data_IF_087905977479
#
_entry.id   IF_087905977479
#
_cell.length_a   1.000
_cell.length_b   1.000
_cell.length_c   1.000
_cell.angle_alpha   90.00
_cell.angle_beta   90.00
_cell.angle_gamma   90.00
#
_symmetry.space_group_name_H-M   'P 1'
#
loop_
_entity.id
_entity.type
_entity.pdbx_description
1 polymer ?
#
# COMPACT_ATOMS: atom_id res chain seq x y z
N UNK A 1 -7.66 -21.11 14.67
CA UNK A 1 -8.08 -19.67 15.29
C UNK A 1 -8.05 -18.83 13.58
N UNK A 2 -9.72 -18.81 14.01
CA UNK A 2 -9.90 -18.37 12.32
C UNK A 2 -9.79 -16.41 12.51
N UNK A 3 -9.06 -15.96 12.04
CA UNK A 3 -9.23 -14.62 11.69
C UNK A 3 -10.58 -14.05 10.80
N UNK A 4 -11.56 -13.43 12.14
CA UNK A 4 -12.28 -12.76 11.45
C UNK A 4 -12.06 -11.61 11.22
N UNK A 5 -12.05 -11.33 9.74
CA UNK A 5 -11.87 -10.40 9.16
C UNK A 5 -13.37 -9.36 9.28
N UNK A 6 -13.63 -7.97 10.40
CA UNK A 6 -14.53 -7.40 10.28
C UNK A 6 -15.13 -7.07 8.67
N UNK A 7 -16.47 -7.53 7.90
CA UNK A 7 -16.87 -7.29 6.69
C UNK A 7 -17.29 -5.79 7.18
N UNK A 8 -16.47 -4.83 6.37
CA UNK A 8 -17.16 -3.83 6.04
C UNK A 8 -19.05 -3.44 5.69
N UNK A 9 -19.37 -2.93 6.33
CA UNK A 9 -20.99 -2.84 5.50
C UNK A 9 -21.01 -2.00 4.96
N UNK A 10 -21.43 -3.27 3.58
CA UNK A 10 -20.71 -3.04 2.29
C UNK A 10 -21.99 -1.87 1.22
N UNK A 11 -22.93 -1.38 2.24
CA UNK A 11 -24.21 -1.13 1.81
C UNK A 11 -23.69 0.55 1.11
N UNK A 12 -23.00 1.31 1.95
CA UNK A 12 -23.27 2.40 1.43
C UNK A 12 -21.79 2.85 0.63
N UNK A 13 -21.07 2.11 0.81
CA UNK A 13 -18.92 2.42 0.08
C UNK A 13 -19.55 2.60 -1.41
N UNK A 14 -19.44 3.71 -2.62
CA UNK A 14 -20.04 3.64 -3.96
C UNK A 14 -18.54 4.30 -4.39
N UNK A 15 -17.61 3.59 -4.81
CA UNK A 15 -16.75 3.75 -5.83
C UNK A 15 -17.08 5.10 -6.94
N UNK A 16 -16.40 6.13 -7.03
CA UNK A 16 -16.65 7.36 -7.68
C UNK A 16 -15.29 7.46 -8.71
N UNK A 17 -16.45 6.91 -10.01
CA UNK A 17 -15.13 6.93 -11.12
C UNK A 17 -15.18 8.68 -11.95
N UNK A 18 -13.78 8.62 -12.48
CA UNK A 18 -13.51 10.07 -12.88
C UNK A 18 -14.37 10.26 -14.82
N UNK A 19 -14.61 8.63 -15.31
CA UNK A 19 -15.12 8.79 -16.41
C UNK A 19 -14.23 8.41 -17.54
N UNK A 20 -12.65 8.12 -16.97
CA UNK A 20 -11.56 7.83 -18.02
C UNK A 20 -11.49 6.53 -17.68
N UNK A 21 -10.76 5.79 -18.79
CA UNK A 21 -10.49 4.58 -18.93
C UNK A 21 -9.09 4.36 -19.09
N UNK A 22 -8.26 3.31 -18.37
CA UNK A 22 -6.71 2.96 -18.40
C UNK A 22 -7.05 1.21 -19.36
N UNK A 23 -6.05 0.89 -20.11
CA UNK A 23 -5.67 -0.38 -20.66
C UNK A 23 -5.12 -1.22 -19.42
N UNK A 24 -4.96 -2.07 -18.53
CA UNK A 24 -3.65 -2.63 -18.04
C UNK A 24 -2.88 -3.76 -19.42
N UNK A 25 -1.86 -4.66 -18.41
CA UNK A 25 -1.33 -5.16 -19.13
C UNK A 25 -1.73 -6.38 -20.13
N UNK A 26 -2.95 -6.82 -19.21
CA UNK A 26 -3.61 -7.77 -20.03
C UNK A 26 -4.40 -7.47 -21.22
N UNK A 27 -4.41 -6.06 -21.41
CA UNK A 27 -5.44 -5.45 -22.18
C UNK A 27 -6.91 -5.49 -21.77
N UNK A 28 -7.43 -5.67 -20.90
CA UNK A 28 -8.22 -4.98 -20.07
C UNK A 28 -8.55 -3.45 -19.68
N UNK A 29 -9.83 -2.89 -19.84
CA UNK A 29 -10.22 -1.17 -19.73
C UNK A 29 -10.94 -1.88 -18.36
N UNK A 30 -9.37 -0.65 -17.66
CA UNK A 30 -10.23 -0.47 -16.16
C UNK A 30 -10.85 1.12 -16.15
N UNK A 31 -12.09 1.15 -15.52
CA UNK A 31 -12.53 2.62 -14.92
C UNK A 31 -11.36 3.08 -14.28
N UNK A 32 -10.89 4.67 -14.70
CA UNK A 32 -10.58 5.24 -13.31
C UNK A 32 -10.89 5.70 -12.10
N UNK A 33 -10.48 5.50 -11.15
CA UNK A 33 -11.21 5.51 -9.96
C UNK A 33 -10.87 7.14 -9.36
N UNK A 34 -11.54 8.01 -9.06
CA UNK A 34 -11.25 9.10 -8.56
C UNK A 34 -11.28 8.96 -6.87
N UNK A 35 -9.70 9.14 -6.77
CA UNK A 35 -9.12 8.96 -5.51
C UNK A 35 -9.58 10.18 -4.28
N UNK A 36 -9.69 11.52 -4.72
CA UNK A 36 -10.54 12.71 -4.13
C UNK A 36 -11.31 12.35 -3.48
N UNK A 37 -12.73 11.39 -4.23
CA UNK A 37 -13.74 11.35 -3.74
C UNK A 37 -13.49 10.06 -2.45
N UNK A 38 -12.45 9.26 -2.13
CA UNK A 38 -12.12 8.46 -1.12
C UNK A 38 -12.65 8.75 -0.02
N UNK A 39 -13.29 8.38 0.98
CA UNK A 39 -13.73 8.71 2.44
C UNK A 39 -12.71 7.47 2.87
N UNK A 40 -11.56 8.33 3.64
CA UNK A 40 -10.82 7.06 5.14
C UNK A 40 -10.84 7.72 6.05
N UNK A 41 -12.02 8.87 6.42
CA UNK A 41 -11.64 8.85 7.73
C UNK A 41 -11.93 8.12 8.89
N UNK A 42 -13.52 7.03 8.21
CA UNK A 42 -14.02 5.64 9.31
C UNK A 42 -12.98 4.54 8.85
N UNK A 43 -11.96 4.58 7.73
CA UNK A 43 -11.63 3.55 7.95
C UNK A 43 -10.89 2.89 8.99
N UNK A 44 -10.89 1.14 9.11
CA UNK A 44 -10.02 0.87 10.15
C UNK A 44 -8.53 0.98 9.76
N UNK A 45 -7.26 1.02 11.23
CA UNK A 45 -6.38 1.35 10.94
C UNK A 45 -5.64 -0.01 11.40
N UNK A 46 -4.50 -0.34 10.04
CA UNK A 46 -3.80 -1.17 10.37
C UNK A 46 -2.60 -1.39 10.04
N UNK A 47 -1.36 -2.31 10.93
CA UNK A 47 0.29 -2.12 10.42
C UNK A 47 0.59 -3.47 9.63
N UNK A 48 1.37 -3.63 9.05
CA UNK A 48 2.03 -4.82 8.56
C UNK A 48 2.76 -5.54 9.67
N UNK A 49 1.89 -6.63 9.48
CA UNK A 49 2.97 -7.86 11.05
C UNK A 49 4.25 -8.05 10.46
N UNK A 50 5.03 -8.50 9.79
CA UNK A 50 6.40 -8.37 9.52
C UNK A 50 7.15 -7.25 9.76
N UNK A 51 8.19 -7.45 10.61
CA UNK A 51 9.23 -6.39 10.99
C UNK A 51 10.03 -6.53 9.55
N UNK A 52 10.40 -5.20 9.35
CA UNK A 52 11.65 -5.02 7.59
C UNK A 52 13.18 -4.81 8.42
N UNK A 53 14.01 -5.07 7.92
CA UNK A 53 15.74 -5.12 7.35
C UNK A 53 15.48 -3.91 6.43
N UNK A 54 16.14 -2.51 7.35
CA UNK A 54 16.51 -1.73 5.96
C UNK A 54 17.77 -1.73 6.24
N UNK A 55 18.54 -1.22 5.20
CA UNK A 55 20.04 -1.00 5.15
C UNK A 55 20.31 0.35 4.65
N UNK A 56 21.00 1.11 4.72
CA UNK A 56 21.61 2.40 4.04
C UNK A 56 22.16 1.84 3.28
N UNK A 57 21.85 2.98 2.00
CA UNK A 57 22.43 2.65 0.58
C UNK A 57 23.90 2.81 0.51
N UNK A 58 24.76 2.09 0.38
CA UNK A 58 26.38 2.87 0.15
C UNK A 58 26.63 2.83 -0.83
N UNK A 59 26.31 2.46 -2.07
CA UNK A 59 26.63 2.90 -3.69
C UNK A 59 25.59 2.40 -4.22
N UNK A 60 25.30 2.93 -5.76
CA UNK A 60 24.08 3.34 -6.27
C UNK A 60 23.42 1.59 -6.85
N UNK A 61 22.62 1.23 -6.18
CA UNK A 61 22.22 0.33 -6.03
C UNK A 61 20.69 0.20 -6.94
N UNK A 62 21.03 -0.50 -7.64
CA UNK A 62 19.68 -0.56 -8.93
C UNK A 62 18.60 -1.73 -8.28
N UNK A 63 17.51 -0.30 -7.71
CA UNK A 63 16.40 -1.26 -6.99
C UNK A 63 15.97 -2.35 -8.61
N UNK A 64 15.89 -3.13 -8.07
CA UNK A 64 15.41 -4.18 -9.04
C UNK A 64 13.78 -4.69 -8.84
N UNK A 65 13.15 -4.43 -9.48
CA UNK A 65 11.29 -4.75 -9.00
C UNK A 65 10.90 -5.78 -10.16
N UNK A 66 11.07 -6.73 -9.70
CA UNK A 66 10.12 -8.24 -10.47
C UNK A 66 8.79 -8.17 -9.99
N UNK A 67 7.92 -7.98 -11.24
CA UNK A 67 6.31 -8.07 -11.18
C UNK A 67 6.44 -9.36 -11.44
N UNK A 68 5.02 -9.72 -11.18
CA UNK A 68 4.58 -11.01 -11.01
C UNK A 68 4.74 -11.62 -12.22
N UNK A 69 4.25 -10.96 -13.43
CA UNK A 69 4.79 -11.23 -14.95
C UNK A 69 6.10 -11.93 -15.43
N UNK A 70 6.72 -11.64 -14.24
CA UNK A 70 8.04 -11.78 -15.31
C UNK A 70 8.66 -10.45 -15.65
N UNK A 71 7.98 -9.19 -16.07
CA UNK A 71 9.18 -8.32 -16.16
C UNK A 71 9.60 -7.47 -15.55
N UNK A 72 10.58 -6.91 -15.24
CA UNK A 72 11.64 -6.49 -14.47
C UNK A 72 11.67 -4.63 -14.46
N UNK A 73 11.89 -4.36 -13.99
CA UNK A 73 11.87 -2.54 -13.92
C UNK A 73 12.68 -2.33 -12.90
N UNK A 74 13.55 -1.43 -13.26
CA UNK A 74 14.79 -0.76 -12.82
C UNK A 74 14.35 0.85 -12.21
N UNK A 75 13.68 0.88 -11.41
CA UNK A 75 12.94 2.32 -10.99
C UNK A 75 13.87 3.20 -10.24
N UNK A 76 14.74 3.69 -11.41
CA UNK A 76 16.04 4.67 -10.71
C UNK A 76 17.12 4.11 -9.60
N UNK A 77 18.05 4.37 -9.73
CA UNK A 77 19.24 4.38 -8.92
C UNK A 77 19.06 5.16 -7.39
N UNK A 78 19.78 4.01 -6.24
CA UNK A 78 19.60 4.60 -5.09
C UNK A 78 20.69 5.25 -4.65
N UNK A 79 19.90 6.46 -4.13
CA UNK A 79 21.26 7.57 -3.35
C UNK A 79 21.91 6.86 -2.33
N UNK A 80 23.22 7.28 -2.04
CA UNK A 80 24.05 7.30 -0.75
C UNK A 80 22.71 8.15 0.53
N UNK A 81 22.92 7.23 1.53
CA UNK A 81 22.51 7.39 2.31
C UNK A 81 20.95 6.82 2.43
N UNK A 82 20.34 6.83 1.32
CA UNK A 82 18.72 6.14 1.23
C UNK A 82 18.67 5.29 2.02
N UNK A 83 17.15 4.77 2.58
CA UNK A 83 16.84 3.89 3.50
C UNK A 83 16.38 2.39 2.36
N UNK A 84 17.27 2.19 2.00
CA UNK A 84 17.26 0.81 1.18
C UNK A 84 15.98 -0.46 1.59
N UNK A 85 15.45 -0.68 1.56
CA UNK A 85 13.74 -1.76 1.99
C UNK A 85 14.16 -3.22 1.36
N UNK A 86 14.24 -4.25 1.46
CA UNK A 86 14.72 -5.58 1.64
C UNK A 86 13.38 -6.50 1.76
N UNK A 87 12.96 -6.90 0.58
CA UNK A 87 11.69 -7.70 0.92
C UNK A 87 12.08 -9.17 0.20
N UNK A 88 12.98 -8.96 -0.15
CA UNK A 88 14.00 -10.29 -1.09
C UNK A 88 15.23 -10.12 -1.11
N UNK A 89 15.77 -10.94 -1.49
CA UNK A 89 17.05 -11.46 -2.54
C UNK A 89 16.84 -10.15 -3.85
N UNK A 90 16.20 -10.40 -4.14
CA UNK A 90 15.73 -9.39 -5.05
C UNK A 90 14.84 -8.28 -5.57
N UNK A 91 13.81 -7.76 -4.44
CA UNK A 91 13.10 -6.85 -4.51
C UNK A 91 13.36 -6.32 -3.33
N UNK A 92 14.20 -5.14 -3.96
CA UNK A 92 14.86 -4.05 -3.49
C UNK A 92 14.32 -2.62 -3.57
N UNK A 93 13.68 -1.47 -2.65
CA UNK A 93 12.85 -0.44 -3.19
C UNK A 93 13.63 0.36 -1.69
N UNK A 94 13.50 2.05 -2.09
CA UNK A 94 13.85 3.23 -1.59
C UNK A 94 12.26 3.70 -1.29
N UNK A 95 11.48 3.84 -0.83
CA UNK A 95 10.13 4.31 -0.23
C UNK A 95 9.84 5.41 0.00
N UNK A 96 9.06 6.42 -0.61
CA UNK A 96 9.04 7.95 -0.64
C UNK A 96 8.77 8.40 1.00
N UNK A 97 9.87 9.48 0.97
CA UNK A 97 9.72 10.48 2.39
C UNK A 97 8.17 10.82 2.43
N UNK A 98 8.18 11.50 3.85
CA UNK A 98 7.08 12.64 3.87
C UNK A 98 6.67 14.03 3.46
N UNK A 99 7.40 14.53 2.69
CA UNK A 99 8.28 15.22 2.11
C UNK A 99 7.81 14.64 0.39
N UNK A 100 7.52 13.75 0.18
CA UNK A 100 7.56 13.39 -1.26
C UNK A 100 8.82 12.75 -2.02
N UNK A 101 9.94 13.22 -1.16
CA UNK A 101 11.21 12.72 -1.76
C UNK A 101 12.07 11.49 -1.73
N UNK A 102 12.59 11.16 -1.25
CA UNK A 102 13.88 9.48 -1.30
C UNK A 102 13.21 9.48 0.17
N UNK A 103 13.23 8.58 0.77
CA UNK A 103 13.77 8.16 2.42
C UNK A 103 14.68 8.35 2.45
N UNK A 104 15.85 8.58 3.39
CA UNK A 104 16.61 8.86 3.93
C UNK A 104 17.21 7.88 5.48
N UNK A 105 17.51 6.94 5.30
CA UNK A 105 17.79 6.47 6.53
C UNK A 105 18.11 6.57 7.97
N UNK A 106 18.73 7.52 8.23
CA UNK A 106 18.29 8.34 9.26
C UNK A 106 16.99 9.00 9.64
N UNK A 107 16.16 9.56 8.67
CA UNK A 107 14.79 9.82 8.62
C UNK A 107 13.61 8.76 8.83
N UNK A 108 13.87 7.40 9.10
CA UNK A 108 13.11 6.46 9.43
C UNK A 108 12.18 6.78 10.29
N UNK A 109 12.63 7.38 12.00
CA UNK A 109 11.78 7.26 12.82
C UNK A 109 11.07 8.88 12.58
N UNK A 110 11.11 9.41 11.94
CA UNK A 110 10.55 11.22 11.22
C UNK A 110 9.55 10.82 10.62
N UNK A 111 9.78 9.86 9.97
CA UNK A 111 8.73 9.10 8.81
C UNK A 111 7.94 8.07 9.20
N UNK A 112 7.40 7.81 10.48
CA UNK A 112 6.34 7.33 11.12
C UNK A 112 6.96 5.71 11.31
N UNK A 113 8.39 5.09 10.71
CA UNK A 113 8.89 3.95 11.20
C UNK A 113 9.29 3.68 12.84
N UNK A 114 8.72 2.57 13.30
CA UNK A 114 9.33 2.31 14.50
C UNK A 114 10.56 1.29 14.77
N UNK A 115 11.91 1.62 14.91
CA UNK A 115 13.00 1.41 14.68
C UNK A 115 13.02 0.22 16.16
N UNK A 116 13.17 -1.03 16.41
CA UNK A 116 13.22 -1.88 17.25
C UNK A 116 14.57 -2.11 17.36
N UNK A 117 15.83 -1.99 16.31
CA UNK A 117 17.17 -2.20 16.86
C UNK A 117 17.61 -1.73 15.73
N UNK A 118 19.02 -0.67 15.78
CA UNK A 118 19.65 -0.44 14.38
C UNK A 118 21.12 -0.88 15.28
N UNK A 119 22.17 -1.61 13.95
CA UNK A 119 23.36 -2.01 14.20
C UNK A 119 23.82 -1.32 12.85
N UNK A 120 24.89 -0.36 12.80
CA UNK A 120 25.58 -0.49 12.04
C UNK A 120 25.11 0.66 10.76
N UNK A 121 24.94 0.16 9.81
CA UNK A 121 24.15 -0.01 8.53
C UNK A 121 22.66 -0.24 8.52
N UNK A 122 22.05 -0.87 9.32
CA UNK A 122 21.25 -1.69 9.30
C UNK A 122 19.89 -1.51 10.43
N UNK A 123 18.86 -1.33 9.97
CA UNK A 123 17.87 -1.24 11.39
C UNK A 123 16.72 -2.47 10.89
N UNK A 124 16.66 -2.82 11.88
CA UNK A 124 15.25 -3.67 12.33
C UNK A 124 14.30 -2.62 12.31
N UNK A 125 13.03 -2.50 11.52
CA UNK A 125 12.08 -0.97 11.92
C UNK A 125 10.43 -2.09 11.66
N UNK A 126 9.15 -1.43 12.60
CA UNK A 126 7.89 -2.12 12.15
C UNK A 126 7.45 -0.56 11.12
N UNK A 127 6.74 -1.34 9.87
CA UNK A 127 6.18 -0.20 8.92
C UNK A 127 5.29 1.09 10.03
N UNK A 128 5.07 2.28 9.59
CA UNK A 128 4.23 2.85 9.93
C UNK A 128 2.48 2.21 9.49
N UNK A 129 1.61 2.40 10.41
CA UNK A 129 0.10 2.29 10.34
C UNK A 129 -0.75 2.53 8.85
N UNK A 130 -1.07 2.11 8.43
CA UNK A 130 -2.12 2.52 6.98
C UNK A 130 -3.81 2.57 7.47
N UNK A 131 -4.73 3.23 6.92
CA UNK A 131 -6.06 2.92 6.95
C UNK A 131 -6.50 2.29 5.81
N UNK A 132 -7.11 1.56 5.64
CA UNK A 132 -7.57 0.45 4.65
C UNK A 132 -9.01 0.24 4.46
N UNK A 133 -9.54 0.40 3.36
CA UNK A 133 -10.68 0.02 2.76
C UNK A 133 -10.62 -1.57 2.10
N UNK A 134 -11.29 -2.32 2.96
CA UNK A 134 -11.35 -3.90 2.55
C UNK A 134 -12.77 -4.12 1.93
N UNK A 135 -13.05 -4.88 1.04
CA UNK A 135 -14.36 -4.85 0.54
C UNK A 135 -14.58 -4.37 -0.61
N UNK A 136 -13.73 -2.89 -0.78
CA UNK A 136 -14.67 -1.92 -1.89
C UNK A 136 -14.76 -2.10 -3.08
N UNK A 137 -13.14 -2.93 -3.49
CA UNK A 137 -12.92 -2.96 -4.66
C UNK A 137 -13.71 -4.79 -5.26
N UNK A 138 -14.36 -4.41 -6.03
CA UNK A 138 -15.72 -5.34 -6.79
C UNK A 138 -15.32 -5.22 -8.24
N UNK A 139 -14.81 -4.49 -8.89
CA UNK A 139 -14.60 -4.91 -10.33
C UNK A 139 -13.14 -4.51 -10.29
N UNK A 140 -12.49 -4.26 -11.78
CA UNK A 140 -11.29 -4.23 -12.27
C UNK A 140 -11.17 -2.68 -12.00
N UNK A 141 -10.15 -2.01 -11.49
CA UNK A 141 -10.03 -0.34 -11.55
C UNK A 141 -8.53 -0.35 -11.73
N UNK A 142 -8.49 1.51 -12.48
CA UNK A 142 -7.60 1.88 -12.15
C UNK A 142 -7.14 2.96 -11.27
N UNK A 143 -6.34 3.42 -10.73
CA UNK A 143 -5.50 4.32 -10.09
C UNK A 143 -4.72 4.41 -10.65
N UNK A 144 -4.84 6.11 -10.81
CA UNK A 144 -3.92 6.61 -11.85
C UNK A 144 -2.65 7.56 -11.38
N UNK A 145 -1.91 7.91 -12.05
CA UNK A 145 -0.75 8.45 -11.57
C UNK A 145 -0.15 8.02 -10.29
N UNK A 146 -0.21 6.78 -9.92
CA UNK A 146 0.39 6.59 -8.76
C UNK A 146 1.65 6.73 -7.98
N UNK A 147 2.45 6.67 -8.89
CA UNK A 147 3.78 6.36 -8.75
C UNK A 147 4.87 7.72 -9.46
N UNK A 148 3.68 8.35 -10.67
CA UNK A 148 4.62 9.64 -11.40
C UNK A 148 3.46 10.03 -12.11
N UNK A 149 4.34 10.52 -13.52
CA UNK A 149 3.23 11.02 -14.61
C UNK A 149 2.68 10.00 -15.30
N UNK A 150 1.74 10.42 -15.85
CA UNK A 150 -0.14 10.09 -16.52
C UNK A 150 0.27 8.93 -17.57
N UNK A 151 1.66 9.55 -18.32
CA UNK A 151 2.04 9.15 -19.75
C UNK A 151 2.84 7.35 -19.70
N UNK A 152 2.84 7.37 -18.86
CA UNK A 152 3.97 5.95 -18.39
C UNK A 152 3.27 5.24 -17.41
N UNK A 153 2.90 4.01 -18.40
CA UNK A 153 2.01 3.29 -17.77
C UNK A 153 2.00 2.29 -16.63
N UNK A 154 3.26 2.78 -16.04
CA UNK A 154 3.78 1.42 -15.19
C UNK A 154 3.73 2.71 -13.75
N UNK A 155 3.19 3.74 -14.13
CA UNK A 155 3.00 4.55 -13.05
C UNK A 155 1.77 4.95 -12.21
N UNK A 156 0.75 3.93 -13.45
CA UNK A 156 -0.60 3.54 -12.49
C UNK A 156 -0.92 1.95 -11.85
N UNK A 157 -1.50 2.30 -10.86
CA UNK A 157 -1.74 0.93 -10.38
C UNK A 157 -3.12 0.28 -10.92
N UNK A 158 -3.23 -1.10 -11.29
CA UNK A 158 -4.50 -1.80 -11.83
C UNK A 158 -4.60 -2.71 -10.30
N UNK A 159 -6.06 -2.34 -9.95
CA UNK A 159 -6.86 -3.55 -8.81
C UNK A 159 -7.64 -4.06 -9.70
N UNK A 160 -7.73 -5.40 -8.97
CA UNK A 160 -8.67 -6.47 -9.67
C UNK A 160 -9.65 -6.70 -8.07
N UNK A 161 -11.12 -7.48 -8.28
CA UNK A 161 -11.53 -7.91 -7.25
C UNK A 161 -11.07 -8.24 -6.19
N UNK A 162 -11.47 -7.97 -4.77
CA UNK A 162 -11.08 -8.35 -3.53
C UNK A 162 -9.67 -8.09 -3.33
N UNK A 163 -8.85 -6.53 -3.73
CA UNK A 163 -8.02 -5.97 -3.73
C UNK A 163 -8.22 -4.95 -2.45
N UNK A 164 -7.46 -4.19 -1.70
CA UNK A 164 -7.83 -3.03 -1.00
C UNK A 164 -7.27 -2.25 -1.02
N UNK A 165 -7.92 -0.52 -0.74
CA UNK A 165 -7.67 0.53 -1.13
C UNK A 165 -6.92 1.06 0.53
N UNK A 166 -5.64 1.39 0.21
CA UNK A 166 -4.46 2.02 1.69
C UNK A 166 -4.92 3.27 1.50
N UNK A 167 -4.62 3.75 2.49
CA UNK A 167 -3.70 5.25 2.62
C UNK A 167 -3.02 5.53 4.19
N UNK A 168 -1.98 6.01 3.89
CA UNK A 168 -1.25 6.30 4.85
C UNK A 168 -1.64 7.67 5.77
N UNK A 169 -1.83 7.54 7.11
CA UNK A 169 -2.19 8.72 7.58
C UNK A 169 -1.31 10.16 7.63
N UNK A 170 -1.86 10.95 7.05
CA UNK A 170 -1.07 12.41 6.96
C UNK A 170 -0.74 12.06 5.50
N UNK A 171 -0.75 11.42 4.72
CA UNK A 171 -0.72 11.08 2.99
C UNK A 171 -2.09 11.10 2.31
N UNK A 172 -1.97 12.08 1.50
CA UNK A 172 -2.95 12.33 0.44
C UNK A 172 -2.96 11.20 -0.90
N UNK A 173 -2.02 10.35 -0.84
CA UNK A 173 -1.33 9.35 -2.03
C UNK A 173 -1.96 7.97 -1.37
N UNK A 174 -3.20 7.57 -2.56
CA UNK A 174 -4.33 6.44 -2.39
C UNK A 174 -3.28 5.00 -3.03
N UNK A 175 -3.37 4.29 -2.36
CA UNK A 175 -2.71 2.76 -2.73
C UNK A 175 -3.94 1.65 -3.18
N UNK A 176 -3.24 0.71 -3.49
CA UNK A 176 -4.14 -0.53 -2.98
C UNK A 176 -2.46 -1.77 -2.96
N UNK A 177 -3.63 -2.53 -3.00
CA UNK A 177 -3.01 -4.37 -2.29
C UNK A 177 -3.71 -5.39 -3.09
N UNK A 178 -3.18 -6.17 -3.40
CA UNK A 178 -3.89 -7.45 -3.69
C UNK A 178 -4.10 -8.32 -2.22
N UNK A 179 -5.00 -9.10 -2.87
CA UNK A 179 -5.31 -9.95 -0.98
C UNK A 179 -4.03 -10.85 -0.56
N UNK A 180 -3.12 -11.39 -1.29
CA UNK A 180 -1.88 -12.14 -0.54
C UNK A 180 -0.71 -10.91 0.23
N UNK A 181 -1.47 -9.24 -0.74
CA UNK A 181 -0.41 -8.31 0.18
C UNK A 181 -1.25 -7.84 1.58
N UNK A 182 -2.36 -8.12 1.30
CA UNK A 182 -3.38 -7.80 2.80
C UNK A 182 -2.74 -8.31 4.16
N UNK A 183 -3.06 -10.13 3.47
CA UNK A 183 -2.95 -10.85 4.70
C UNK A 183 -1.59 -10.66 5.95
N UNK A 184 -0.64 -9.95 5.54
CA UNK A 184 0.35 -9.57 5.97
C UNK A 184 0.16 -8.29 6.79
N UNK A 185 -0.69 -8.09 7.03
CA UNK A 185 -1.56 -6.65 7.84
C UNK A 185 -2.31 -7.41 9.04
N UNK A 186 -2.30 -6.78 10.06
CA UNK A 186 -3.02 -6.79 11.42
C UNK A 186 -4.04 -5.17 11.16
N UNK A 187 -4.73 -5.92 12.19
CA UNK A 187 -6.35 -4.66 12.58
C UNK A 187 -5.68 -4.00 14.26
N UNK A 188 -4.58 -3.06 14.09
CA UNK A 188 -5.06 -2.32 15.19
C UNK A 188 -5.70 -1.48 15.76
N UNK A 189 -6.80 -0.72 15.54
CA UNK A 189 -8.04 -0.08 15.89
C UNK A 189 -8.86 -0.43 14.85
N UNK A 190 -10.31 -0.85 15.05
CA UNK A 190 -11.71 -0.50 14.40
C UNK A 190 -11.86 0.44 14.17
N UNK A 191 -12.94 0.21 13.02
CA UNK A 191 -13.76 1.49 13.08
C UNK A 191 -14.47 2.23 14.12
N UNK A 192 -14.79 4.07 13.98
CA UNK A 192 -15.39 4.09 15.32
C UNK A 192 -16.85 3.55 15.08
N UNK A 193 -17.45 3.08 14.22
CA UNK A 193 -19.08 2.68 14.24
C UNK A 193 -19.39 1.54 13.39
N UNK A 194 -18.87 0.49 13.62
CA UNK A 194 -19.52 -0.87 13.29
C UNK A 194 -20.95 -1.18 13.87
N UNK A 195 -22.09 -1.07 13.93
CA UNK A 195 -23.35 -1.56 14.72
C UNK A 195 -22.93 -3.26 14.50
N UNK A 196 -23.31 -3.60 16.52
CA UNK A 196 -22.58 -4.79 16.85
C UNK A 196 -23.28 -5.47 15.96
N UNK A 197 -22.67 -6.91 15.09
CA UNK A 197 -23.59 -7.76 14.92
C UNK A 197 -24.85 -8.59 15.34
N UNK A 198 -25.95 -8.13 15.27
CA UNK A 198 -26.68 -8.88 15.84
C UNK A 198 -26.93 -10.32 15.29
N UNK A 199 -26.35 -11.42 16.82
CA UNK A 199 -26.95 -12.83 16.11
C UNK A 199 -28.12 -12.72 16.43
N UNK A 200 -29.09 -12.70 15.07
CA UNK A 200 -30.03 -13.69 15.08
C UNK A 200 -30.11 -15.07 14.99
N UNK A 201 -30.11 -15.88 15.82
CA UNK A 201 -30.02 -17.56 15.86
C UNK A 201 -30.94 -17.75 15.16
N UNK A 202 -30.90 -18.28 14.44
CA UNK A 202 -31.71 -19.03 13.99
C UNK A 202 -32.45 -20.57 14.99
N UNK A 203 -33.24 -20.62 15.22
CA UNK A 203 -34.01 -21.54 15.97
C UNK A 203 -33.98 -23.26 14.68
#
# INVERSE_FOLDING_TARGET
MDSVIPEFNDQDFKLTFTGEFRRDPQGNMCPVLDVSKLDFEQAPLYQKKPTKVIRVCEKGIFGLQRFANGLETYPREAKIGEALFINGVEDTYVPTSKDGGRLMFDDLEANGYDVISKYGDQALVKSPPAKLLVGVVNQPICLKCVWGDDDVPANHQFLYPGAVLKQKPGKTRVTGMDKKGFEKWGLIKGASNIPKPTLKSKI
#
